data_IF_703832208779
#
_entry.id   IF_703832208779
#
_cell.length_a   1.000
_cell.length_b   1.000
_cell.length_c   1.000
_cell.angle_alpha   90.00
_cell.angle_beta   90.00
_cell.angle_gamma   90.00
#
_symmetry.space_group_name_H-M   'P 1'
#
loop_
_entity.id
_entity.type
_entity.pdbx_description
1 polymer ?
#
# COMPACT_ATOMS: atom_id res chain seq x y z
N UNK A 1 7.21 0.66 6.16
CA UNK A 1 6.68 -1.03 6.00
C UNK A 1 7.83 -1.64 5.21
N UNK A 2 8.64 -0.88 4.33
CA UNK A 2 9.87 -1.61 3.68
C UNK A 2 11.20 -2.01 4.59
N UNK A 3 11.01 -1.17 5.54
CA UNK A 3 12.33 -1.41 6.40
C UNK A 3 11.79 -2.69 7.19
N UNK A 4 10.84 -3.10 7.11
CA UNK A 4 10.40 -4.16 8.34
C UNK A 4 10.52 -5.38 6.95
N UNK A 5 10.11 -4.96 6.34
CA UNK A 5 10.29 -5.95 4.96
C UNK A 5 11.60 -6.62 4.79
N UNK A 6 12.30 -5.54 4.67
CA UNK A 6 13.78 -5.89 4.35
C UNK A 6 14.58 -6.63 5.31
N UNK A 7 14.32 -6.26 6.71
CA UNK A 7 15.22 -6.69 7.88
C UNK A 7 14.79 -8.16 7.75
N UNK A 8 13.25 -8.68 7.57
CA UNK A 8 12.81 -9.59 7.88
C UNK A 8 13.55 -10.39 7.23
N UNK A 9 13.78 -10.10 5.60
CA UNK A 9 14.08 -10.86 4.56
C UNK A 9 15.83 -11.34 4.82
N UNK A 10 16.60 -9.86 5.20
CA UNK A 10 17.76 -9.97 5.94
C UNK A 10 18.25 -11.17 7.15
N UNK A 11 17.28 -11.10 8.01
CA UNK A 11 17.25 -12.13 8.79
C UNK A 11 16.70 -13.70 8.31
N UNK A 12 16.14 -13.57 7.73
CA UNK A 12 15.59 -15.13 6.84
C UNK A 12 17.33 -15.76 6.25
N UNK A 13 17.85 -14.82 5.61
CA UNK A 13 18.63 -15.51 4.85
C UNK A 13 20.31 -15.20 5.73
N UNK A 14 20.42 -14.55 6.45
CA UNK A 14 21.38 -14.42 7.52
C UNK A 14 21.78 -15.01 8.66
N UNK A 15 20.51 -15.08 9.04
CA UNK A 15 20.64 -15.38 10.62
C UNK A 15 21.48 -14.55 11.75
N UNK A 16 21.30 -13.07 11.25
CA UNK A 16 22.23 -12.54 11.88
C UNK A 16 21.13 -11.42 12.66
N UNK A 17 20.99 -11.82 14.13
CA UNK A 17 19.85 -11.17 15.14
C UNK A 17 20.37 -9.93 15.35
N UNK A 18 22.02 -9.86 15.25
CA UNK A 18 22.64 -8.47 16.28
C UNK A 18 22.50 -7.52 15.13
N UNK A 19 22.01 -7.54 13.85
CA UNK A 19 21.67 -6.15 13.21
C UNK A 19 20.27 -5.58 13.68
N UNK A 20 19.77 -6.29 14.92
CA UNK A 20 18.66 -5.30 15.45
C UNK A 20 19.03 -4.35 16.14
N UNK A 21 20.05 -4.59 16.81
CA UNK A 21 20.87 -3.77 17.81
C UNK A 21 21.62 -2.80 17.30
N UNK A 22 21.65 -2.96 16.34
CA UNK A 22 22.71 -1.71 14.89
C UNK A 22 22.13 -0.42 15.69
N UNK A 23 22.98 0.66 16.02
CA UNK A 23 22.17 2.10 16.36
C UNK A 23 22.33 2.69 14.41
N UNK A 24 20.95 2.69 14.24
CA UNK A 24 20.26 3.99 13.05
C UNK A 24 20.56 5.36 13.80
N UNK A 25 20.82 6.21 12.89
CA UNK A 25 20.86 7.77 13.18
C UNK A 25 18.91 7.74 12.43
N UNK A 26 18.39 8.80 13.51
CA UNK A 26 17.29 9.57 12.53
C UNK A 26 17.76 11.05 12.03
N UNK A 27 17.58 10.80 10.84
CA UNK A 27 17.39 12.44 10.15
C UNK A 27 19.01 12.91 9.94
N UNK A 28 19.69 11.55 9.57
CA UNK A 28 21.61 11.90 9.64
C UNK A 28 21.97 12.31 11.30
N UNK A 29 21.47 12.20 12.20
CA UNK A 29 21.93 12.77 13.52
C UNK A 29 21.94 12.04 14.45
N UNK A 30 23.60 11.37 14.50
CA UNK A 30 24.24 10.49 15.13
C UNK A 30 23.38 10.40 16.53
N UNK A 31 23.32 11.94 17.59
CA UNK A 31 22.82 11.80 18.39
C UNK A 31 21.62 11.30 19.05
N UNK A 32 21.16 10.88 18.05
CA UNK A 32 19.66 10.57 18.05
C UNK A 32 19.27 9.07 17.52
N UNK A 33 20.29 8.16 17.38
CA UNK A 33 20.60 6.79 17.10
C UNK A 33 19.94 5.97 17.89
N UNK A 34 19.29 5.12 16.84
CA UNK A 34 18.70 4.05 18.44
C UNK A 34 18.72 2.76 17.51
N UNK A 35 18.51 1.72 18.05
CA UNK A 35 18.58 0.30 17.44
C UNK A 35 17.51 0.12 16.86
N UNK A 36 17.87 -0.37 15.36
CA UNK A 36 17.01 -0.48 14.25
C UNK A 36 15.82 -1.41 14.33
N UNK A 37 15.77 -2.00 15.54
CA UNK A 37 14.13 -2.52 15.82
C UNK A 37 13.25 -1.61 16.62
N UNK A 38 14.15 -0.44 17.13
CA UNK A 38 12.95 0.77 17.56
C UNK A 38 12.32 1.75 15.82
N UNK A 39 13.12 1.35 14.74
CA UNK A 39 12.96 2.12 13.63
C UNK A 39 11.96 1.25 13.22
N UNK A 40 11.88 -0.22 13.49
CA UNK A 40 10.70 -0.96 12.90
C UNK A 40 9.13 -0.88 13.65
N UNK A 41 9.53 -0.28 14.88
CA UNK A 41 8.20 0.27 16.15
C UNK A 41 7.88 1.06 15.54
N UNK A 42 8.47 2.08 15.32
CA UNK A 42 8.20 3.29 14.63
C UNK A 42 7.22 3.31 13.79
N UNK A 43 8.41 2.20 12.60
CA UNK A 43 7.39 2.08 11.54
C UNK A 43 6.37 1.44 11.04
N UNK A 44 6.14 0.40 11.96
CA UNK A 44 4.75 -0.75 12.23
C UNK A 44 3.76 0.06 12.82
N UNK A 45 3.90 1.17 13.90
CA UNK A 45 3.30 1.78 14.70
C UNK A 45 2.76 3.34 14.04
N UNK A 46 3.20 3.60 13.27
CA UNK A 46 3.09 4.88 12.61
C UNK A 46 2.03 4.34 11.95
N UNK A 47 1.36 3.35 10.78
CA UNK A 47 1.17 2.94 9.84
C UNK A 47 -0.79 2.45 10.75
N UNK A 48 -0.16 2.10 11.87
CA UNK A 48 -1.33 1.67 12.25
C UNK A 48 -2.52 2.81 13.33
N UNK A 49 -1.67 3.36 13.65
CA UNK A 49 -2.25 4.67 14.19
C UNK A 49 -2.69 5.97 13.44
N UNK A 50 -2.46 5.85 12.10
CA UNK A 50 -2.79 6.67 11.20
C UNK A 50 -3.97 5.93 10.04
N UNK A 51 -5.04 5.65 10.64
CA UNK A 51 -6.31 4.77 9.97
C UNK A 51 -7.36 5.77 9.54
N UNK A 52 -7.77 5.85 8.54
CA UNK A 52 -8.70 6.86 8.07
C UNK A 52 -10.31 6.18 8.34
N UNK A 53 -11.11 7.28 7.90
CA UNK A 53 -13.04 6.57 8.46
C UNK A 53 -12.67 5.54 7.93
N UNK A 54 -12.80 4.32 6.97
CA UNK A 54 -12.69 2.98 7.12
C UNK A 54 -12.19 1.66 7.40
N UNK A 55 -10.98 2.69 8.58
CA UNK A 55 -9.96 1.97 9.02
C UNK A 55 -9.35 1.09 8.16
N UNK A 56 -8.51 1.91 7.11
CA UNK A 56 -7.55 1.65 5.99
C UNK A 56 -6.18 2.24 6.41
N UNK A 57 -4.97 2.34 6.32
CA UNK A 57 -4.19 3.36 6.48
C UNK A 57 -4.30 4.61 5.43
N UNK A 58 -4.31 5.64 5.97
CA UNK A 58 -4.23 7.01 5.58
C UNK A 58 -2.90 7.29 4.44
N UNK A 59 -2.90 7.73 3.14
CA UNK A 59 -1.99 8.05 2.38
C UNK A 59 -1.00 9.01 2.94
N UNK A 60 -1.58 10.10 3.77
CA UNK A 60 -1.32 10.97 3.95
C UNK A 60 -0.13 11.78 2.98
N UNK A 61 1.07 12.05 2.67
CA UNK A 61 1.89 12.79 1.68
C UNK A 61 1.53 11.85 0.34
N UNK A 62 2.12 10.70 0.28
CA UNK A 62 2.56 9.91 -0.93
C UNK A 62 1.85 8.91 -0.43
N UNK A 63 1.21 8.05 -1.42
CA UNK A 63 1.11 6.40 -1.36
C UNK A 63 2.28 5.61 -2.14
N UNK A 64 2.57 4.52 -2.11
CA UNK A 64 3.25 3.75 -2.79
C UNK A 64 3.48 4.43 -4.20
N UNK A 65 3.03 4.28 -4.99
CA UNK A 65 2.58 4.96 -6.20
C UNK A 65 2.46 6.90 -6.58
N UNK A 66 3.89 6.98 -6.50
CA UNK A 66 3.82 8.16 -6.18
C UNK A 66 2.77 9.36 -7.43
N UNK A 67 2.43 8.98 -8.20
CA UNK A 67 1.78 8.97 -9.26
C UNK A 67 0.32 9.58 -8.55
N UNK A 68 -0.31 8.87 -7.56
CA UNK A 68 -1.45 8.23 -7.24
C UNK A 68 -1.70 9.95 -5.63
N UNK A 69 -2.00 11.27 -6.28
CA UNK A 69 -1.33 12.08 -5.38
C UNK A 69 -3.25 12.30 -4.99
N UNK A 70 -3.89 11.82 -3.86
CA UNK A 70 -4.99 11.91 -3.73
C UNK A 70 -5.13 13.21 -2.88
N UNK A 71 -3.98 13.89 -1.83
CA UNK A 71 -4.10 14.85 -1.20
C UNK A 71 -3.28 16.41 -1.98
N UNK A 72 -2.91 16.17 -3.09
CA UNK A 72 -2.22 17.14 -3.59
C UNK A 72 -3.08 18.46 -4.24
N UNK A 73 -4.13 17.95 -5.07
CA UNK A 73 -4.78 18.83 -6.58
C UNK A 73 -4.02 20.49 -6.61
N UNK A 74 -3.04 19.70 -7.35
CA UNK A 74 -2.74 20.72 -8.52
C UNK A 74 -3.21 20.59 -9.70
N UNK A 75 -3.23 21.87 -10.44
CA UNK A 75 -4.09 21.79 -11.45
C UNK A 75 -3.36 21.78 -12.64
N UNK A 76 -1.88 21.38 -12.24
CA UNK A 76 -1.05 20.79 -13.74
C UNK A 76 -0.62 19.79 -13.10
N UNK A 77 -0.57 18.75 -13.97
CA UNK A 77 -0.27 17.72 -13.96
C UNK A 77 1.15 17.10 -13.52
N UNK A 78 2.42 17.74 -13.86
CA UNK A 78 3.60 17.85 -13.56
C UNK A 78 3.91 18.42 -12.53
N UNK A 79 2.97 19.14 -11.69
CA UNK A 79 3.16 19.43 -10.37
C UNK A 79 2.44 18.41 -9.30
N UNK A 80 1.78 17.60 -9.17
CA UNK A 80 1.12 16.71 -8.63
C UNK A 80 2.15 15.80 -8.06
N UNK A 81 3.63 15.38 -8.34
CA UNK A 81 4.73 14.82 -7.55
C UNK A 81 5.03 15.96 -6.63
N UNK A 82 5.21 17.03 -6.97
CA UNK A 82 5.31 18.18 -5.66
C UNK A 82 4.18 18.16 -5.26
N UNK A 83 4.55 18.09 -3.66
CA UNK A 83 3.33 17.96 -2.56
C UNK A 83 3.68 19.90 -2.31
N UNK A 84 2.27 20.13 -3.47
CA UNK A 84 1.89 21.51 -3.24
C UNK A 84 0.66 21.50 -2.69
N UNK A 85 -0.30 20.63 -2.20
CA UNK A 85 -1.13 20.72 -1.35
C UNK A 85 -0.95 20.50 0.04
N UNK A 86 -1.75 20.07 1.10
CA UNK A 86 -1.64 19.56 2.27
C UNK A 86 -0.63 18.50 2.18
N UNK A 87 0.35 18.33 3.09
CA UNK A 87 1.33 17.16 3.59
C UNK A 87 0.87 15.93 3.91
N UNK A 88 -0.47 15.87 4.79
CA UNK A 88 -0.99 15.04 5.04
C UNK A 88 -2.56 15.23 5.28
N UNK A 89 -3.48 14.23 4.28
CA UNK A 89 -4.89 13.98 4.08
C UNK A 89 -5.50 13.30 4.95
N UNK A 90 -6.83 13.77 5.93
CA UNK A 90 -7.39 13.13 6.92
C UNK A 90 -8.00 11.61 6.29
N UNK A 91 -8.45 11.60 5.08
CA UNK A 91 -9.67 10.74 4.51
C UNK A 91 -8.83 10.13 3.66
N UNK A 92 -8.06 10.49 2.82
CA UNK A 92 -7.51 9.66 1.60
C UNK A 92 -6.84 8.35 2.47
N UNK A 93 -7.41 7.24 1.91
CA UNK A 93 -6.78 5.56 2.47
C UNK A 93 -6.22 4.82 1.10
N UNK A 94 -5.20 3.86 1.69
CA UNK A 94 -4.90 2.82 0.75
C UNK A 94 -5.12 1.69 0.84
N UNK A 95 -5.62 1.02 -0.06
CA UNK A 95 -6.04 -0.16 0.58
C UNK A 95 -4.70 -1.66 -0.45
N UNK A 96 -3.77 -1.02 -1.09
CA UNK A 96 -2.32 -1.16 -1.36
C UNK A 96 -1.41 -1.33 0.16
N UNK A 97 -1.75 0.19 0.51
CA UNK A 97 -0.97 -0.06 1.96
C UNK A 97 -1.45 -1.23 3.08
N UNK A 98 -2.33 -1.28 2.94
CA UNK A 98 -3.50 -2.28 4.07
C UNK A 98 -2.73 -3.86 3.23
N UNK A 99 -2.79 -4.03 2.21
CA UNK A 99 -1.74 -5.21 1.88
C UNK A 99 -0.49 -5.20 2.58
N UNK A 100 0.30 -4.08 2.29
CA UNK A 100 1.17 -4.17 2.82
C UNK A 100 2.02 -4.57 4.31
N UNK A 101 0.98 -3.31 4.80
CA UNK A 101 0.48 -3.64 6.52
C UNK A 101 0.15 -4.42 7.01
N UNK A 102 -0.80 -5.65 6.20
CA UNK A 102 -1.29 -6.79 6.95
C UNK A 102 -0.10 -7.84 6.45
N UNK A 103 0.82 -7.96 5.45
CA UNK A 103 1.78 -9.10 4.94
C UNK A 103 3.36 -8.30 5.93
N UNK A 104 3.66 -7.58 5.77
CA UNK A 104 4.65 -7.14 6.75
C UNK A 104 4.90 -7.07 7.95
N UNK A 105 3.39 -6.67 8.60
CA UNK A 105 3.14 -6.47 9.97
C UNK A 105 3.35 -8.02 10.65
N UNK A 106 2.36 -8.73 10.04
CA UNK A 106 2.71 -10.36 10.66
C UNK A 106 4.40 -10.90 10.59
N UNK A 107 5.23 -10.46 9.64
CA UNK A 107 6.36 -10.52 9.79
C UNK A 107 7.45 -9.47 11.13
N UNK A 108 6.92 -8.79 11.25
CA UNK A 108 7.03 -8.24 12.15
C UNK A 108 6.92 -8.71 13.67
N UNK A 109 5.27 -9.25 13.40
CA UNK A 109 5.25 -9.95 14.72
C UNK A 109 5.30 -11.39 15.26
N UNK A 110 5.97 -12.02 14.31
CA UNK A 110 7.08 -13.18 14.34
C UNK A 110 8.04 -12.97 14.60
N UNK A 111 9.26 -11.57 14.34
CA UNK A 111 10.20 -11.47 15.02
C UNK A 111 9.78 -10.76 16.27
N UNK A 112 8.95 -9.85 16.70
CA UNK A 112 8.47 -10.11 18.24
C UNK A 112 8.84 -11.09 18.76
N UNK A 113 7.63 -12.47 18.59
CA UNK A 113 7.98 -14.07 18.99
C UNK A 113 9.05 -14.29 19.28
N UNK A 114 10.27 -14.19 18.11
CA UNK A 114 11.34 -14.85 18.27
C UNK A 114 12.65 -14.10 19.44
N UNK A 115 12.45 -12.52 19.49
CA UNK A 115 12.54 -11.83 20.83
C UNK A 115 11.91 -12.20 22.15
N UNK A 116 11.04 -13.03 22.03
CA UNK A 116 9.96 -13.12 23.33
C UNK A 116 9.62 -11.95 23.72
N UNK A 117 9.17 -10.89 22.94
CA UNK A 117 8.26 -9.68 23.27
C UNK A 117 6.74 -10.24 22.75
N UNK A 118 6.70 -11.07 24.00
CA UNK A 118 4.57 -11.34 23.74
C UNK A 118 3.86 -10.48 23.81
N UNK A 119 3.65 -9.88 24.44
CA UNK A 119 2.92 -8.85 24.17
C UNK A 119 2.98 -8.03 22.97
N UNK A 120 4.34 -7.23 22.80
CA UNK A 120 4.04 -6.47 21.46
C UNK A 120 3.43 -6.92 20.48
N UNK A 121 4.00 -8.34 20.32
CA UNK A 121 3.42 -9.95 19.35
C UNK A 121 1.84 -9.95 19.48
N UNK A 122 1.22 -9.89 20.48
CA UNK A 122 -0.03 -9.84 20.43
C UNK A 122 -0.71 -8.91 19.84
N UNK A 123 -0.61 -7.70 20.63
CA UNK A 123 -0.58 -6.04 19.89
C UNK A 123 -0.53 -5.81 18.05
N UNK A 124 0.22 -6.37 17.85
CA UNK A 124 0.49 -6.25 16.67
C UNK A 124 -0.27 -7.01 15.87
N UNK A 125 -0.47 -8.23 16.36
CA UNK A 125 -1.83 -9.34 15.85
C UNK A 125 -3.26 -8.61 15.88
N UNK A 126 -3.17 -8.01 16.96
CA UNK A 126 -4.90 -7.39 17.13
C UNK A 126 -4.98 -5.79 15.83
N UNK A 127 -3.79 -5.40 15.52
CA UNK A 127 -4.05 -4.20 15.00
C UNK A 127 -4.02 -4.86 13.12
N UNK A 128 -3.54 -6.08 13.24
CA UNK A 128 -3.53 -6.42 11.37
C UNK A 128 -4.36 -6.91 11.30
N UNK A 129 -5.48 -7.68 11.78
CA UNK A 129 -6.73 -8.18 12.18
C UNK A 129 -7.47 -7.59 11.88
N UNK A 130 -7.59 -6.17 12.64
CA UNK A 130 -8.39 -5.04 12.39
C UNK A 130 -8.22 -4.06 10.72
N UNK A 131 -7.02 -3.62 10.25
CA UNK A 131 -6.83 -3.47 9.30
C UNK A 131 -6.75 -4.57 8.01
N UNK A 132 -7.05 -6.08 8.06
CA UNK A 132 -7.91 -6.85 7.54
C UNK A 132 -9.03 -7.11 7.20
N UNK A 133 -9.73 -6.97 8.54
CA UNK A 133 -10.95 -7.12 8.63
C UNK A 133 -11.33 -5.46 7.71
N UNK A 134 -11.24 -4.63 7.30
CA UNK A 134 -11.33 -3.08 6.99
C UNK A 134 -11.21 -3.58 5.55
N UNK A 135 -9.71 -4.41 5.18
CA UNK A 135 -9.65 -4.67 4.07
C UNK A 135 -10.58 -5.67 3.21
N UNK A 136 -11.34 -6.57 4.18
CA UNK A 136 -11.92 -7.43 3.48
C UNK A 136 -13.84 -6.91 3.39
N UNK A 137 -13.66 -6.00 3.73
CA UNK A 137 -15.09 -4.84 3.81
C UNK A 137 -14.89 -3.61 2.88
N UNK A 138 -14.54 -2.88 3.68
CA UNK A 138 -13.86 -0.96 2.95
C UNK A 138 -13.67 -1.49 1.94
N UNK A 139 -11.91 -2.22 1.74
CA UNK A 139 -11.38 -2.25 0.71
C UNK A 139 -11.78 -3.29 -0.51
N UNK A 140 -13.35 -4.07 -0.22
CA UNK A 140 -13.55 -4.84 -1.82
C UNK A 140 -14.70 -4.08 -2.16
N UNK A 141 -14.57 -4.02 -3.37
CA UNK A 141 -15.64 -3.97 -4.18
C UNK A 141 -16.80 -5.03 -5.21
N UNK A 142 -16.81 -6.29 -4.61
CA UNK A 142 -17.59 -6.85 -4.58
C UNK A 142 -16.87 -8.01 -6.01
N UNK A 143 -16.00 -8.10 -6.25
CA UNK A 143 -15.03 -9.03 -7.48
C UNK A 143 -13.26 -8.49 -7.50
N UNK A 144 -13.35 -7.42 -6.95
CA UNK A 144 -12.05 -7.18 -6.97
C UNK A 144 -11.50 -6.07 -5.57
N UNK A 145 -10.24 -5.72 -5.19
CA UNK A 145 -9.87 -4.68 -4.12
C UNK A 145 -9.94 -3.71 -4.38
N UNK A 146 -10.85 -2.61 -3.96
CA UNK A 146 -10.36 -1.19 -4.12
C UNK A 146 -9.13 -0.65 -4.34
N UNK A 147 -8.41 0.27 -4.96
CA UNK A 147 -7.60 1.09 -5.01
C UNK A 147 -7.18 1.97 -3.59
N UNK A 148 -8.13 2.90 -3.66
CA UNK A 148 -8.24 3.46 -2.62
C UNK A 148 -9.78 4.58 -1.98
N UNK A 149 -9.49 5.21 -1.37
CA UNK A 149 -10.87 6.37 -0.93
C UNK A 149 -9.83 7.58 -1.26
N UNK A 150 -10.30 8.66 -2.02
CA UNK A 150 -10.41 9.85 -2.42
C UNK A 150 -9.65 10.99 -0.83
N UNK A 151 -9.15 12.18 -0.86
CA UNK A 151 -9.72 13.04 0.13
C UNK A 151 -11.20 13.60 0.49
N UNK A 152 -12.13 12.88 -0.49
CA UNK A 152 -13.22 13.63 -0.18
C UNK A 152 -14.25 12.39 -0.01
N UNK A 153 -13.48 10.64 -0.01
CA UNK A 153 -13.84 9.35 0.88
C UNK A 153 -14.79 8.68 -0.32
N UNK A 154 -14.57 8.80 -1.65
CA UNK A 154 -14.79 8.61 -3.06
C UNK A 154 -14.26 7.27 -3.69
N UNK A 155 -14.82 6.35 -3.50
CA UNK A 155 -13.56 4.77 -3.86
C UNK A 155 -13.02 5.30 -5.26
N UNK A 156 -11.83 4.97 -5.09
CA UNK A 156 -10.99 5.05 -6.34
C UNK A 156 -10.53 3.43 -6.50
N UNK A 157 -11.01 2.81 -8.04
CA UNK A 157 -10.77 1.34 -8.25
C UNK A 157 -12.35 0.79 -7.57
N UNK A 158 -12.97 1.31 -8.09
CA UNK A 158 -14.47 0.86 -7.86
C UNK A 158 -14.92 0.44 -9.46
N UNK A 159 -16.20 -0.04 -9.12
CA UNK A 159 -17.02 -0.33 -10.23
C UNK A 159 -18.07 0.66 -10.49
N UNK A 160 -17.81 1.56 -9.37
CA UNK A 160 -18.58 3.13 -9.65
C UNK A 160 -18.14 3.94 -10.05
N UNK A 161 -16.68 3.94 -10.61
CA UNK A 161 -16.10 4.82 -11.58
C UNK A 161 -16.25 4.53 -12.86
N UNK A 162 -16.36 5.93 -13.54
CA UNK A 162 -16.15 5.85 -15.28
C UNK A 162 -15.35 4.96 -15.82
N UNK A 163 -14.05 5.60 -15.07
CA UNK A 163 -12.61 5.46 -15.36
C UNK A 163 -11.74 4.64 -14.19
N UNK A 164 -10.96 3.75 -14.48
CA UNK A 164 -9.85 3.63 -13.02
C UNK A 164 -10.62 2.75 -12.40
N UNK A 165 -11.18 1.68 -12.64
CA UNK A 165 -12.29 0.83 -11.98
C UNK A 165 -11.77 -0.80 -11.39
N UNK A 166 -10.37 -0.53 -11.93
CA UNK A 166 -9.76 -1.61 -11.20
C UNK A 166 -7.99 -1.28 -11.08
N UNK A 167 -7.13 -1.69 -10.69
CA UNK A 167 -5.49 -1.62 -10.70
C UNK A 167 -5.42 -2.68 -10.02
N UNK A 168 -4.09 -2.93 -10.59
CA UNK A 168 -3.23 -4.29 -10.03
C UNK A 168 -2.62 -4.50 -8.85
N UNK A 169 -2.06 -3.53 -8.53
CA UNK A 169 -1.36 -3.05 -7.62
C UNK A 169 -1.94 -3.51 -6.24
N UNK A 170 -3.07 -3.06 -5.73
CA UNK A 170 -4.15 -3.83 -3.92
C UNK A 170 -4.27 -5.25 -4.32
N UNK A 171 -4.47 -5.75 -5.90
CA UNK A 171 -4.92 -7.65 -5.87
C UNK A 171 -3.23 -7.97 -5.78
N UNK A 172 -2.48 -7.63 -6.26
CA UNK A 172 -1.21 -8.68 -6.08
C UNK A 172 -1.02 -8.45 -4.49
N UNK A 173 -1.07 -7.14 -4.29
CA UNK A 173 -0.31 -7.44 -2.45
C UNK A 173 -1.60 -8.15 -1.44
N UNK A 174 -2.74 -7.61 -1.83
CA UNK A 174 -3.65 -8.36 -0.83
C UNK A 174 -3.41 -9.86 -0.71
N UNK A 175 -3.44 -10.17 -2.23
CA UNK A 175 -2.98 -11.83 -2.62
C UNK A 175 -2.32 -12.23 -2.09
N UNK A 176 -0.48 -11.53 -1.71
CA UNK A 176 0.31 -11.76 -1.71
C UNK A 176 0.51 -11.99 0.28
N UNK A 177 -0.28 -11.15 0.96
CA UNK A 177 -0.69 -11.04 2.60
C UNK A 177 -1.73 -11.93 2.80
N UNK A 178 -2.41 -12.95 2.23
CA UNK A 178 -3.25 -14.04 1.79
C UNK A 178 -4.64 -13.34 2.78
N UNK A 179 -4.85 -11.89 2.53
CA UNK A 179 -6.31 -11.42 2.71
C UNK A 179 -7.36 -12.08 1.50
N UNK A 180 -8.43 -12.58 1.98
CA UNK A 180 -9.35 -13.17 1.29
C UNK A 180 -9.17 -14.34 0.90
N UNK A 181 -8.40 -15.01 1.06
CA UNK A 181 -7.79 -16.24 1.03
C UNK A 181 -8.97 -17.27 1.49
N UNK A 182 -9.72 -17.62 2.34
CA UNK A 182 -10.32 -18.27 2.73
C UNK A 182 -11.76 -17.75 2.95
N UNK A 183 -11.59 -16.47 2.53
CA UNK A 183 -13.35 -16.19 1.92
C UNK A 183 -13.63 -15.90 0.54
N UNK A 184 -12.67 -16.31 -0.40
CA UNK A 184 -12.67 -16.52 -1.65
C UNK A 184 -12.50 -15.22 -2.46
N UNK A 185 -12.13 -14.00 -1.87
CA UNK A 185 -11.98 -13.22 -2.09
C UNK A 185 -10.71 -12.85 -2.97
N UNK A 186 -9.72 -13.43 -2.57
CA UNK A 186 -8.20 -13.42 -3.03
C UNK A 186 -8.17 -14.26 -4.69
N UNK A 187 -9.21 -15.49 -4.66
CA UNK A 187 -9.58 -15.75 -6.09
C UNK A 187 -9.99 -14.90 -7.16
N UNK A 188 -11.07 -14.38 -6.50
CA UNK A 188 -12.34 -13.36 -7.34
C UNK A 188 -11.33 -12.21 -7.95
N UNK A 189 -10.36 -11.61 -7.19
CA UNK A 189 -9.08 -10.80 -7.50
C UNK A 189 -8.41 -11.08 -8.51
N UNK A 190 -7.81 -12.13 -8.20
CA UNK A 190 -6.90 -12.72 -9.27
C UNK A 190 -7.89 -13.10 -10.33
N UNK A 191 -9.01 -13.67 -10.91
CA UNK A 191 -9.63 -13.51 -11.76
C UNK A 191 -10.38 -12.43 -12.62
N UNK A 192 -10.22 -11.29 -11.57
CA UNK A 192 -10.73 -10.10 -12.28
C UNK A 192 -9.48 -9.26 -12.80
N UNK A 193 -8.42 -9.55 -12.69
CA UNK A 193 -7.28 -9.38 -13.22
C UNK A 193 -7.27 -10.39 -14.47
N UNK A 194 -6.94 -11.33 -14.69
CA UNK A 194 -6.97 -12.21 -15.91
C UNK A 194 -8.20 -11.40 -16.63
N UNK A 195 -9.52 -11.31 -16.81
CA UNK A 195 -10.51 -11.01 -17.48
C UNK A 195 -10.34 -9.44 -17.93
N UNK A 196 -9.85 -8.68 -16.99
CA UNK A 196 -10.00 -7.17 -17.30
C UNK A 196 -8.55 -6.55 -17.42
N UNK A 197 -7.83 -6.93 -16.93
CA UNK A 197 -6.05 -6.52 -16.95
C UNK A 197 -5.15 -7.47 -17.61
N UNK A 198 -5.31 -8.46 -17.83
CA UNK A 198 -4.25 -9.72 -18.61
C UNK A 198 -4.42 -8.78 -20.58
N UNK A 199 -3.48 -8.73 -20.82
CA UNK A 199 -3.64 -8.62 -22.56
C UNK A 199 -2.28 -9.49 -23.02
N UNK A 200 -2.56 -9.50 -24.44
CA UNK A 200 -1.03 -9.91 -24.93
C UNK A 200 -0.05 -9.48 -25.07
N UNK A 201 -0.24 -8.60 -24.68
CA UNK A 201 1.44 -7.37 -24.15
C UNK A 201 1.95 -7.67 -22.54
N UNK A 202 0.79 -8.01 -21.77
CA UNK A 202 1.05 -8.08 -20.59
C UNK A 202 -0.10 -7.80 -19.60
N UNK A 203 0.45 -7.74 -18.24
CA UNK A 203 -0.58 -7.25 -17.62
C UNK A 203 -0.79 -5.45 -17.44
N UNK A 204 -1.75 -4.98 -17.51
CA UNK A 204 -2.41 -3.45 -17.41
C UNK A 204 -2.18 -3.11 -16.08
N UNK A 205 -1.52 -1.87 -15.74
CA UNK A 205 -2.10 -1.06 -14.52
C UNK A 205 -2.90 -1.01 -13.94
N UNK A 206 -3.76 -0.36 -14.82
CA UNK A 206 -5.48 0.07 -14.58
C UNK A 206 -6.51 -0.32 -15.76
N UNK A 207 -7.54 -0.04 -15.77
CA UNK A 207 -8.47 -0.52 -16.88
C UNK A 207 -10.11 0.30 -15.69
N UNK A 208 -10.41 0.77 -16.74
CA UNK A 208 -10.49 1.64 -18.00
C UNK A 208 -9.05 2.61 -17.30
N UNK A 209 -8.52 3.30 -18.42
CA UNK A 209 -7.55 3.62 -18.50
C UNK A 209 -8.29 5.12 -18.41
N UNK A 210 -7.00 5.95 -17.91
CA UNK A 210 -8.03 7.49 -17.72
C UNK A 210 -7.92 8.58 -18.84
N UNK A 211 -8.97 9.05 -19.83
CA UNK A 211 -8.26 10.04 -20.50
C UNK A 211 -8.47 11.24 -20.64
N UNK A 212 -9.05 11.80 -19.12
CA UNK A 212 -8.64 13.24 -19.08
C UNK A 212 -7.98 13.33 -17.24
N UNK A 213 -7.10 14.52 -17.05
CA UNK A 213 -6.57 14.58 -16.24
C UNK A 213 -7.93 14.93 -14.90
N UNK A 214 -7.52 14.51 -13.96
CA UNK A 214 -8.73 14.42 -12.87
C UNK A 214 -7.65 15.03 -11.59
N UNK A 215 -8.16 16.01 -10.81
CA UNK A 215 -7.55 16.83 -9.68
C UNK A 215 -7.27 16.26 -8.50
N UNK A 216 -8.39 15.69 -8.13
CA UNK A 216 -8.40 14.54 -7.04
C UNK A 216 -7.79 13.10 -7.21
N UNK A 217 -7.35 12.50 -8.39
CA UNK A 217 -6.35 11.72 -8.44
C UNK A 217 -4.91 12.28 -8.45
N UNK A 218 -5.07 13.28 -8.95
CA UNK A 218 -3.11 13.81 -9.70
C UNK A 218 -2.41 12.73 -11.15
N UNK A 219 -1.58 12.85 -11.01
CA UNK A 219 -0.48 12.23 -12.01
C UNK A 219 -1.18 10.95 -12.19
N UNK A 220 -1.63 10.20 -11.90
CA UNK A 220 -2.46 9.32 -12.30
C UNK A 220 -3.24 8.90 -13.28
N UNK A 221 -3.49 9.70 -13.73
CA UNK A 221 -5.09 10.42 -14.62
C UNK A 221 -4.72 11.37 -15.75
N UNK A 222 -3.11 11.60 -15.92
CA UNK A 222 -2.79 12.73 -16.57
C UNK A 222 -2.39 12.03 -17.65
N UNK A 223 -1.85 10.76 -18.11
CA UNK A 223 -0.99 10.14 -19.07
C UNK A 223 -2.01 9.73 -20.13
N UNK A 224 -1.39 9.51 -21.36
CA UNK A 224 -2.37 9.20 -22.24
C UNK A 224 -2.88 7.86 -22.06
N UNK A 225 -4.05 7.23 -22.49
CA UNK A 225 -4.16 5.84 -22.49
C UNK A 225 -3.63 5.11 -23.43
N UNK A 226 -2.99 3.91 -22.79
CA UNK A 226 -2.30 3.20 -23.51
C UNK A 226 -0.93 3.23 -22.97
N UNK A 227 -0.07 4.25 -22.95
CA UNK A 227 0.82 4.61 -21.67
C UNK A 227 1.38 3.93 -20.22
N UNK A 228 -0.28 4.46 -19.20
CA UNK A 228 0.35 3.51 -18.30
C UNK A 228 -0.02 2.42 -18.16
N UNK A 229 -1.01 2.07 -19.14
CA UNK A 229 -1.48 0.75 -19.30
C UNK A 229 -0.22 -0.01 -19.50
N UNK A 230 1.11 0.21 -20.40
CA UNK A 230 1.98 -0.76 -20.32
C UNK A 230 3.21 -0.14 -19.57
N UNK A 231 3.39 0.96 -18.36
CA UNK A 231 3.82 1.13 -17.76
C UNK A 231 5.18 -0.14 -16.71
N UNK A 232 4.34 -1.53 -16.41
CA UNK A 232 5.20 -2.61 -16.03
C UNK A 232 5.96 -3.28 -16.80
N UNK A 233 5.78 -3.58 -18.00
CA UNK A 233 5.79 -4.37 -19.59
C UNK A 233 7.47 -4.02 -19.33
N UNK A 234 7.78 -3.17 -19.17
CA UNK A 234 9.00 -2.33 -19.76
C UNK A 234 9.93 -2.33 -18.67
N UNK A 235 9.89 -2.96 -17.29
CA UNK A 235 10.17 -3.45 -15.76
C UNK A 235 10.95 -4.80 -15.88
N UNK A 236 9.89 -5.65 -16.53
CA UNK A 236 10.38 -7.04 -16.74
C UNK A 236 11.57 -7.58 -17.56
N UNK A 237 11.85 -7.00 -18.79
CA UNK A 237 12.57 -6.89 -19.95
C UNK A 237 13.86 -7.23 -19.67
N UNK A 238 14.91 -8.09 -19.14
CA UNK A 238 16.22 -7.86 -19.07
C UNK A 238 16.96 -7.30 -19.92
#
# INVERSE_FOLDING_TARGET
LWLIACTAAYLRETGDWSILDEPVAFDNDVTRAQPLMEHLRRSFRYTHTHLGPHGLPLIGRADWNDCLNLNCFSEHPGESFQITGPSEGPVAESVFIAGMFVKYGREYAELCDHLHLTEEAASARTAIDAVEQATLTAGWDGAWFRRAYDAFGAPVGSRECDEGQIFIEPQGMCVMAGIGRETGQAEAALKSVEERLDTPYGVVLLQPAYTTYRLNLGEISSYPPGYKAVSYTHLTLP
#
